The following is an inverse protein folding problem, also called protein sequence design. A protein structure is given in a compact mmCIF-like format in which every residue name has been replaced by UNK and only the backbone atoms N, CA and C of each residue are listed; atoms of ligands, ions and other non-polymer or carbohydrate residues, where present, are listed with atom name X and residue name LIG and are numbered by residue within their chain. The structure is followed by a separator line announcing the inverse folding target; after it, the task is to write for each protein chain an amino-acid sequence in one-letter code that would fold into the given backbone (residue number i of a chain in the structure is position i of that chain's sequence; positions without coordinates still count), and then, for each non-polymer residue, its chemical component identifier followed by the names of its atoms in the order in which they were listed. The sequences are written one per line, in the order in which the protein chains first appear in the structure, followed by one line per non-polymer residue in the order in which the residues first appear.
data_IF_484025844984
#
_entry.id   IF_484025844984
#
_cell.length_a   1.000
_cell.length_b   1.000
_cell.length_c   1.000
_cell.angle_alpha   90.00
_cell.angle_beta   90.00
_cell.angle_gamma   90.00
#
_symmetry.space_group_name_H-M   'P 1'
#
loop_
_entity.id
_entity.type
_entity.pdbx_description
1 polymer ?
#
# COMPACT_ATOMS: atom_id res chain seq x y z
N UNK A 1 -8.52 5.39 -8.96
CA UNK A 1 -8.32 3.55 -7.96
C UNK A 1 -7.36 4.25 -7.48
N UNK A 2 -6.90 3.17 -6.03
CA UNK A 2 -5.64 3.07 -5.70
C UNK A 2 -5.43 1.79 -5.36
N UNK A 3 -4.46 1.52 -6.24
CA UNK A 3 -3.51 -0.08 -6.14
C UNK A 3 -2.77 0.02 -4.93
N UNK A 4 -2.82 -0.69 -3.51
CA UNK A 4 -1.81 -0.95 -2.65
C UNK A 4 -1.94 -2.42 -2.18
N UNK A 5 -1.16 -2.43 -1.22
CA UNK A 5 -0.66 -3.88 -0.74
C UNK A 5 -0.55 -4.43 0.24
N UNK A 6 -1.44 -5.03 1.07
CA UNK A 6 -2.12 -5.65 2.14
C UNK A 6 -1.91 -6.66 2.47
N UNK A 7 -1.66 -7.14 4.03
CA UNK A 7 -2.16 -8.41 4.54
C UNK A 7 -3.00 -9.41 3.59
N UNK A 8 -2.44 -10.44 2.91
CA UNK A 8 -3.97 -11.45 2.45
C UNK A 8 -4.15 -12.15 3.75
N UNK A 9 -5.53 -12.40 4.02
CA UNK A 9 -6.37 -12.99 5.29
C UNK A 9 -5.56 -14.20 5.81
N UNK A 10 -4.51 -14.99 5.15
CA UNK A 10 -4.09 -16.10 5.42
C UNK A 10 -2.39 -15.98 5.66
N UNK A 11 -1.70 -15.02 6.22
CA UNK A 11 -0.50 -15.43 6.76
C UNK A 11 -0.15 -14.77 7.63
N UNK A 12 -1.35 -14.94 9.19
CA UNK A 12 -1.26 -14.69 10.72
C UNK A 12 -0.01 -15.61 11.21
N UNK A 13 0.53 -16.21 10.55
CA UNK A 13 2.00 -16.97 11.01
C UNK A 13 2.69 -16.05 11.83
N UNK A 14 3.48 -15.37 12.74
CA UNK A 14 4.43 -14.77 13.09
C UNK A 14 4.15 -12.96 13.95
N UNK A 15 3.30 -12.54 13.54
CA UNK A 15 2.54 -11.27 14.27
C UNK A 15 2.26 -10.89 15.53
N UNK A 16 2.86 -10.97 16.95
CA UNK A 16 2.49 -10.27 17.85
C UNK A 16 0.95 -9.40 17.54
N UNK A 17 0.02 -10.18 18.35
CA UNK A 17 -1.13 -9.72 17.82
C UNK A 17 -1.70 -8.05 18.88
N UNK A 18 -0.07 -7.89 19.33
CA UNK A 18 0.03 -5.90 19.76
C UNK A 18 -0.06 -5.38 18.78
N UNK A 19 0.54 -5.20 18.03
CA UNK A 19 0.65 -4.47 16.23
C UNK A 19 -0.21 -4.49 15.41
N UNK A 20 -1.56 -5.40 15.67
CA UNK A 20 -3.07 -5.05 14.86
C UNK A 20 -3.15 -3.46 14.76
N UNK A 21 -3.26 -2.83 15.78
CA UNK A 21 -3.23 -1.64 15.95
C UNK A 21 -3.03 -0.47 15.78
N UNK A 22 -1.62 -0.58 15.84
CA UNK A 22 -0.88 0.61 15.57
C UNK A 22 0.19 0.80 13.94
N UNK A 23 0.05 -0.06 13.30
CA UNK A 23 -0.05 -0.04 11.49
C UNK A 23 -0.68 -0.79 10.96
N UNK A 24 -2.29 -0.47 11.15
CA UNK A 24 -3.60 -1.17 10.02
C UNK A 24 -2.72 -0.23 8.48
N UNK A 25 -2.28 -1.06 7.87
CA UNK A 25 -2.06 -1.14 6.48
C UNK A 25 -3.86 -1.44 6.43
N UNK A 26 -4.29 0.07 5.30
CA UNK A 26 -5.49 0.78 5.42
C UNK A 26 -6.70 -0.35 5.10
N UNK A 27 -6.82 -1.20 6.20
CA UNK A 27 -7.81 -2.67 5.92
C UNK A 27 -9.21 -2.40 6.20
N UNK A 28 -9.91 -2.17 5.29
CA UNK A 28 -11.15 -1.48 5.49
C UNK A 28 -12.12 -2.31 6.82
N UNK A 29 -12.14 -1.16 7.30
CA UNK A 29 -13.10 -1.35 8.58
C UNK A 29 -14.25 -0.60 8.65
N UNK A 30 -14.97 -1.36 7.78
CA UNK A 30 -15.96 -1.08 7.50
C UNK A 30 -17.34 -1.45 7.64
N UNK A 31 -18.55 -1.23 8.46
CA UNK A 31 -19.54 -1.57 8.99
C UNK A 31 -20.30 -2.83 8.03
N UNK A 32 -20.48 -4.01 8.02
CA UNK A 32 -20.08 -5.28 6.81
C UNK A 32 -20.83 -5.16 5.94
N UNK A 33 -22.10 -5.21 6.00
CA UNK A 33 -23.23 -5.09 4.77
C UNK A 33 -23.51 -4.63 3.70
N UNK A 34 -22.88 -3.44 3.82
CA UNK A 34 -23.25 -2.50 2.09
C UNK A 34 -22.08 -2.48 1.54
N UNK A 35 -21.88 -2.94 0.14
CA UNK A 35 -20.27 -3.37 -0.89
C UNK A 35 -20.28 -1.74 -1.25
N UNK A 36 -19.36 -0.80 -1.59
CA UNK A 36 -18.92 0.22 -2.24
C UNK A 36 -19.10 0.36 -3.43
N UNK A 37 -20.23 1.53 -3.83
CA UNK A 37 -20.73 2.04 -4.87
C UNK A 37 -19.34 2.01 -6.32
N UNK A 38 -18.67 2.62 -5.42
CA UNK A 38 -17.30 2.92 -6.70
C UNK A 38 -16.36 1.73 -6.63
N UNK A 39 -16.24 0.57 -5.91
CA UNK A 39 -15.31 -0.49 -6.15
C UNK A 39 -15.77 -1.62 -5.33
N UNK A 40 -17.01 -1.69 -5.71
CA UNK A 40 -17.60 -3.45 -5.11
C UNK A 40 -17.04 -3.82 -4.00
N UNK A 41 -17.58 -5.28 -3.49
CA UNK A 41 -16.86 -5.60 -2.79
C UNK A 41 -15.18 -5.99 -3.15
N UNK A 42 -14.18 -5.28 -2.59
CA UNK A 42 -12.75 -5.71 -2.70
C UNK A 42 -12.72 -6.84 -1.83
N UNK A 43 -13.28 -7.37 -1.33
CA UNK A 43 -12.79 -9.20 -0.72
C UNK A 43 -12.68 -10.29 -1.40
N UNK A 44 -13.12 -10.19 -3.09
CA UNK A 44 -13.17 -11.04 -3.53
C UNK A 44 -11.55 -11.67 -4.61
N UNK A 45 -10.73 -10.15 -4.65
CA UNK A 45 -9.17 -9.94 -5.23
C UNK A 45 -8.29 -10.70 -4.17
N UNK A 46 -8.52 -11.39 -3.12
CA UNK A 46 -7.90 -11.42 -1.67
C UNK A 46 -6.61 -12.60 -1.58
N UNK A 47 -6.58 -12.95 -3.28
CA UNK A 47 -5.53 -14.43 -3.11
C UNK A 47 -4.07 -13.78 -3.53
N UNK A 48 -3.99 -12.60 -3.88
CA UNK A 48 -2.41 -11.74 -4.10
C UNK A 48 -1.45 -10.64 -3.76
N UNK A 49 -2.84 -10.31 -2.49
CA UNK A 49 -2.18 -9.80 -1.62
C UNK A 49 -2.20 -7.80 -2.18
N UNK A 50 -2.19 -8.04 -3.89
CA UNK A 50 -2.23 -6.48 -4.01
C UNK A 50 -3.85 -6.24 -4.34
N UNK A 51 -4.62 -4.87 -3.67
CA UNK A 51 -6.04 -4.46 -4.63
C UNK A 51 -6.35 -3.33 -5.01
N UNK A 52 -7.10 -3.44 -5.52
CA UNK A 52 -7.79 -2.23 -6.69
C UNK A 52 -8.93 -1.55 -5.01
N UNK A 53 -8.80 -0.30 -4.98
CA UNK A 53 -10.07 0.68 -3.76
C UNK A 53 -10.28 1.88 -4.58
N UNK A 54 -11.19 2.17 -4.31
CA UNK A 54 -11.61 3.78 -4.27
C UNK A 54 -10.82 4.94 -3.04
N UNK A 55 -10.45 6.13 -2.91
CA UNK A 55 -9.71 6.56 -2.63
C UNK A 55 -10.29 6.76 -0.79
N UNK A 56 -11.90 6.60 -0.76
CA UNK A 56 -12.59 6.38 0.10
C UNK A 56 -12.58 4.93 0.88
N UNK A 57 -12.45 4.25 0.44
CA UNK A 57 -12.42 2.80 0.81
C UNK A 57 -10.93 2.46 1.38
N UNK A 58 -9.71 3.25 0.39
CA UNK A 58 -8.62 3.54 1.06
C UNK A 58 -8.54 4.09 1.86
N UNK A 59 -8.63 4.97 2.53
CA UNK A 59 -8.27 5.69 3.23
C UNK A 59 -9.09 5.44 4.63
N UNK A 60 -9.75 4.82 4.60
CA UNK A 60 -11.09 4.50 5.97
C UNK A 60 -10.94 5.18 7.06
N UNK A 61 -11.17 6.90 6.61
CA UNK A 61 -11.03 7.89 7.53
C UNK A 61 -10.23 8.11 8.53
N UNK A 62 -9.01 7.56 7.56
CA UNK A 62 -7.32 8.37 7.45
C UNK A 62 -6.85 9.35 7.10
N UNK A 63 -5.61 9.99 7.39
CA UNK A 63 -5.08 11.40 6.03
C UNK A 63 -4.38 10.45 5.55
N UNK A 64 -4.20 11.36 3.88
CA UNK A 64 -3.04 11.12 3.36
C UNK A 64 -1.75 11.91 3.43
N UNK A 65 -0.42 10.93 3.22
CA UNK A 65 0.89 11.32 3.23
C UNK A 65 1.57 11.43 2.40
N UNK A 66 1.86 12.45 1.44
CA UNK A 66 2.39 12.09 -0.01
C UNK A 66 4.01 12.01 0.33
N UNK A 67 4.33 10.66 -0.14
CA UNK A 67 6.06 10.35 -0.28
C UNK A 67 6.45 10.84 -1.26
N UNK A 68 8.21 11.63 -0.94
CA UNK A 68 8.67 12.23 -1.84
C UNK A 68 9.68 11.67 -2.61
N UNK A 69 9.35 11.90 -3.98
CA UNK A 69 10.72 11.24 -4.40
C UNK A 69 11.46 12.23 -5.41
N UNK A 70 13.06 11.59 -5.70
CA UNK A 70 14.26 12.65 -5.70
C UNK A 70 14.35 13.34 -5.32
N UNK A 71 14.32 13.70 -4.10
CA UNK A 71 15.14 14.57 -2.82
C UNK A 71 16.25 14.89 -3.21
N UNK A 72 16.70 16.01 -2.37
CA UNK A 72 18.49 16.42 -2.09
C UNK A 72 18.91 15.39 -1.15
N UNK A 73 20.12 15.42 -1.07
CA UNK A 73 20.77 14.57 0.04
C UNK A 73 19.99 15.65 1.35
N UNK A 74 20.73 17.14 0.98
CA UNK A 74 19.81 17.79 2.74
C UNK A 74 18.67 17.35 3.13
N UNK A 75 17.32 17.32 1.92
CA UNK A 75 16.34 17.40 2.52
C UNK A 75 16.07 15.71 3.13
N UNK A 76 16.73 14.50 2.30
CA UNK A 76 16.39 13.37 2.86
C UNK A 76 16.87 13.15 4.35
N UNK A 77 18.17 13.82 4.69
CA UNK A 77 18.76 13.84 5.97
C UNK A 77 17.97 14.42 7.04
N UNK A 78 17.04 15.59 6.69
CA UNK A 78 16.52 16.74 7.31
C UNK A 78 15.65 15.65 8.03
N UNK A 79 14.65 14.65 7.14
CA UNK A 79 13.65 14.21 7.23
C UNK A 79 13.70 13.41 8.57
N UNK A 80 13.44 13.90 9.96
CA UNK A 80 13.26 13.23 11.37
C UNK A 80 13.05 12.01 11.54
N UNK A 81 11.56 11.75 10.49
CA UNK A 81 10.96 10.28 10.48
C UNK A 81 11.48 9.95 9.31
N UNK A 82 12.30 8.76 8.88
CA UNK A 82 12.07 7.97 7.64
C UNK A 82 11.02 7.34 7.31
N UNK A 83 11.13 6.88 6.59
CA UNK A 83 10.26 6.23 5.17
C UNK A 83 9.29 7.46 4.60
N UNK A 84 9.33 8.71 4.48
CA UNK A 84 8.78 10.00 4.35
C UNK A 84 9.45 10.21 2.90
N UNK A 85 10.52 10.03 2.27
CA UNK A 85 11.00 10.55 1.28
C UNK A 85 11.85 9.03 0.50
N UNK A 86 12.70 9.40 -0.67
CA UNK A 86 13.34 8.79 -1.12
C UNK A 86 14.55 9.91 -1.85
N UNK A 87 15.82 9.43 -2.11
CA UNK A 87 16.74 9.83 -3.10
C UNK A 87 16.64 9.53 -4.68
N UNK A 88 16.13 8.73 -4.31
CA UNK A 88 15.39 7.74 -5.93
C UNK A 88 14.69 8.88 -6.90
N UNK A 89 14.25 8.52 -8.09
CA UNK A 89 13.75 9.15 -8.72
C UNK A 89 12.58 8.86 -9.03
N UNK A 90 11.22 9.15 -9.44
CA UNK A 90 10.12 8.48 -10.29
C UNK A 90 9.94 8.28 -11.43
N UNK A 91 9.80 7.22 -12.04
CA UNK A 91 9.78 6.81 -13.41
C UNK A 91 8.42 7.68 -13.83
N UNK A 92 8.67 7.73 -15.33
CA UNK A 92 7.31 8.27 -16.30
C UNK A 92 5.98 7.34 -15.64
N UNK A 93 4.74 8.55 -15.10
CA UNK A 93 3.43 7.87 -14.91
C UNK A 93 2.91 6.65 -15.93
N UNK A 94 3.52 5.89 -17.26
CA UNK A 94 3.02 5.27 -18.03
C UNK A 94 3.63 3.91 -17.03
N UNK A 95 5.06 4.43 -17.07
CA UNK A 95 5.90 2.77 -16.52
C UNK A 95 5.49 2.41 -15.32
N UNK A 96 5.10 3.18 -14.58
CA UNK A 96 4.70 3.23 -13.27
C UNK A 96 3.20 2.46 -12.99
N UNK A 97 2.34 3.65 -13.91
CA UNK A 97 0.91 2.30 -13.77
C UNK A 97 0.90 1.11 -14.93
N UNK A 98 1.71 0.84 -15.86
CA UNK A 98 2.13 -0.14 -15.93
C UNK A 98 2.60 -1.51 -15.16
N UNK A 99 3.78 -0.82 -14.62
CA UNK A 99 3.71 -2.00 -13.29
C UNK A 99 2.81 -2.38 -11.74
N UNK A 100 2.11 -1.43 -11.97
CA UNK A 100 0.87 -1.06 -10.60
C UNK A 100 -0.31 -2.43 -11.22
N UNK A 101 -0.76 -1.89 -12.52
CA UNK A 101 -1.89 -2.98 -12.85
C UNK A 101 -0.93 -4.62 -13.06
N UNK A 102 0.19 -4.72 -13.87
CA UNK A 102 0.70 -5.94 -13.92
C UNK A 102 0.44 -6.51 -12.49
N UNK A 103 0.98 -5.73 -11.32
CA UNK A 103 0.84 -6.38 -9.58
C UNK A 103 -0.41 -6.52 -9.50
N UNK A 104 -1.51 -5.96 -9.81
CA UNK A 104 -2.44 -5.89 -9.50
C UNK A 104 -3.29 -7.23 -10.19
N UNK A 105 -3.32 -7.89 -11.30
CA UNK A 105 -3.06 -8.91 -11.98
C UNK A 105 -2.44 -10.21 -11.20
N UNK A 106 -0.80 -10.15 -11.20
CA UNK A 106 -0.38 -11.13 -10.75
C UNK A 106 0.12 -11.26 -9.60
N UNK A 107 0.05 -10.39 -8.48
CA UNK A 107 0.38 -10.57 -7.15
C UNK A 107 2.08 -9.89 -7.05
N UNK A 108 1.90 -9.64 -5.39
CA UNK A 108 3.59 -8.86 -5.12
C UNK A 108 3.87 -9.55 -4.15
N UNK A 109 3.58 -11.00 -4.21
CA UNK A 109 4.24 -12.17 -2.81
C UNK A 109 3.78 -12.25 -1.58
N UNK A 110 4.30 -12.79 -0.76
CA UNK A 110 3.47 -12.94 0.49
C UNK A 110 3.88 -11.66 1.37
N UNK A 111 2.90 -10.93 2.08
CA UNK A 111 3.22 -9.94 2.84
C UNK A 111 4.02 -9.91 3.66
N UNK A 112 5.52 -9.24 4.40
CA UNK A 112 5.66 -9.43 5.73
C UNK A 112 6.36 -8.06 5.75
N UNK A 113 6.01 -7.44 6.84
CA UNK A 113 6.29 -5.75 7.63
C UNK A 113 7.60 -5.36 7.67
N UNK A 114 8.64 -5.96 7.96
CA UNK A 114 10.08 -5.43 7.44
C UNK A 114 10.98 -5.68 6.37
N UNK A 115 10.38 -6.16 4.98
CA UNK A 115 11.15 -7.10 4.15
C UNK A 115 10.13 -6.50 2.61
N UNK A 116 9.37 -7.02 2.54
CA UNK A 116 7.79 -6.88 1.40
C UNK A 116 6.44 -6.76 1.94
N UNK A 117 6.58 -5.01 2.27
CA UNK A 117 5.75 -4.52 2.67
C UNK A 117 5.21 -3.43 1.59
N UNK A 118 4.09 -2.52 2.47
CA UNK A 118 3.23 -1.49 1.27
C UNK A 118 4.55 -0.55 0.65
N UNK A 119 5.73 0.05 1.35
CA UNK A 119 6.48 0.61 0.84
C UNK A 119 7.24 -0.04 0.34
N UNK A 120 7.57 -1.38 0.28
CA UNK A 120 8.09 -1.97 -0.90
C UNK A 120 7.50 -2.10 -2.13
N UNK A 121 6.56 -2.27 -2.00
CA UNK A 121 5.72 -2.45 -3.40
C UNK A 121 5.93 -0.89 -3.56
N UNK A 122 5.16 -0.11 -2.62
CA UNK A 122 5.18 1.77 -3.70
C UNK A 122 6.08 2.15 -4.12
N UNK A 123 7.77 1.82 -3.21
CA UNK A 123 8.92 1.67 -4.33
C UNK A 123 9.29 1.38 -5.60
N UNK A 124 8.99 -0.34 -5.51
CA UNK A 124 8.91 -1.19 -6.65
C UNK A 124 8.13 -0.65 -8.21
N UNK A 125 7.08 -0.04 -7.72
CA UNK A 125 5.79 0.19 -8.65
C UNK A 125 6.56 1.91 -9.00
N UNK A 126 6.91 3.19 -8.77
CA UNK A 126 7.77 3.87 -8.74
C UNK A 126 9.19 4.60 -8.90
N UNK A 127 9.75 3.23 -8.90
CA UNK A 127 11.35 3.30 -9.42
C UNK A 127 11.89 2.36 -9.98
#
# INVERSE_FOLDING_TARGET
MVIHFTTGRGQQNGTPAIFDGLFTSSAPSFDTDIPCLRCGDCREIRTNGVISSCLDCFLSGGELYLFEYGVNIIHFLAQARGGTCTLASSDPADEVLLRAFYLLENGFGGYHLFKNNCEDFAIYCKT
#
